data_IF_449694704717
#
_entry.id   IF_449694704717
#
_cell.length_a   1.000
_cell.length_b   1.000
_cell.length_c   1.000
_cell.angle_alpha   90.00
_cell.angle_beta   90.00
_cell.angle_gamma   90.00
#
_symmetry.space_group_name_H-M   'P 1'
#
loop_
_entity.id
_entity.type
_entity.pdbx_description
1 polymer ?
#
# COMPACT_ATOMS: atom_id res chain seq x y z
N UNK A 1 -1.30 -25.48 0.62
CA UNK A 1 -1.21 -24.04 0.09
C UNK A 1 -2.48 -23.57 -0.70
N UNK A 2 -3.48 -24.07 -1.26
CA UNK A 2 -4.90 -23.40 -1.29
C UNK A 2 -5.73 -22.63 -0.39
N UNK A 3 -5.48 -23.60 0.69
CA UNK A 3 -6.78 -22.69 1.75
C UNK A 3 -6.39 -21.35 2.42
N UNK A 4 -5.05 -20.90 2.53
CA UNK A 4 -4.34 -20.06 2.95
C UNK A 4 -4.35 -18.69 2.20
N UNK A 5 -4.83 -19.34 0.74
CA UNK A 5 -4.45 -18.21 -0.85
C UNK A 5 -6.00 -17.77 -0.60
N UNK A 6 -7.28 -18.61 -0.77
CA UNK A 6 -8.19 -18.15 -0.98
C UNK A 6 -8.96 -17.49 0.29
N UNK A 7 -8.51 -17.98 1.72
CA UNK A 7 -8.72 -16.94 3.28
C UNK A 7 -8.14 -15.60 2.51
N UNK A 8 -7.05 -15.45 1.75
CA UNK A 8 -6.42 -13.95 2.21
C UNK A 8 -7.16 -13.22 0.94
N UNK A 9 -7.74 -13.77 -0.14
CA UNK A 9 -8.25 -13.85 -1.50
C UNK A 9 -9.53 -12.57 -0.88
N UNK A 10 -10.30 -13.47 -0.27
CA UNK A 10 -11.48 -13.55 0.40
C UNK A 10 -11.31 -12.30 1.52
N UNK A 11 -10.33 -11.76 2.40
CA UNK A 11 -10.15 -10.70 2.79
C UNK A 11 -10.04 -9.60 2.32
N UNK A 12 -9.22 -9.81 1.50
CA UNK A 12 -8.75 -8.40 0.75
C UNK A 12 -9.74 -8.02 -0.41
N UNK A 13 -10.58 -9.20 -0.76
CA UNK A 13 -12.10 -8.35 -1.67
C UNK A 13 -12.95 -8.11 -0.55
N UNK A 14 -13.26 -8.44 0.88
CA UNK A 14 -14.07 -7.62 1.88
C UNK A 14 -13.69 -6.40 1.75
N UNK A 15 -12.42 -6.06 2.55
CA UNK A 15 -11.53 -4.91 2.86
C UNK A 15 -11.65 -4.18 1.68
N UNK A 16 -11.76 -4.78 0.41
CA UNK A 16 -12.19 -3.13 -0.53
C UNK A 16 -13.24 -2.72 -1.16
N UNK A 17 -14.69 -3.82 -0.68
CA UNK A 17 -15.62 -3.60 -0.74
C UNK A 17 -15.99 -2.66 0.26
N UNK A 18 -15.60 -2.98 1.75
CA UNK A 18 -15.66 -1.86 2.59
C UNK A 18 -15.33 -0.51 2.43
N UNK A 19 -13.96 -0.63 1.99
CA UNK A 19 -13.60 0.65 1.80
C UNK A 19 -14.46 1.62 0.41
N UNK A 20 -14.49 0.85 -0.01
CA UNK A 20 -15.05 1.85 -1.45
C UNK A 20 -16.62 2.31 -0.53
N UNK A 21 -16.85 2.19 0.39
CA UNK A 21 -18.57 2.25 1.04
C UNK A 21 -17.98 3.38 2.55
N UNK A 22 -17.00 3.96 2.49
CA UNK A 22 -16.14 4.28 4.05
C UNK A 22 -17.27 5.75 3.92
N UNK A 23 -17.24 5.49 5.54
CA UNK A 23 -18.20 7.14 6.52
C UNK A 23 -17.08 7.81 6.80
N UNK A 24 -17.67 9.11 7.01
CA UNK A 24 -16.66 9.82 7.80
C UNK A 24 -16.42 9.74 9.41
N UNK A 25 -17.76 9.04 9.69
CA UNK A 25 -17.54 8.72 11.24
C UNK A 25 -16.41 7.51 11.23
N UNK A 26 -16.49 6.67 10.07
CA UNK A 26 -15.24 5.86 10.29
C UNK A 26 -14.12 5.78 10.19
N UNK A 27 -13.86 6.91 9.39
CA UNK A 27 -12.23 7.74 8.96
C UNK A 27 -11.78 8.26 10.33
N UNK A 28 -12.79 9.13 11.22
CA UNK A 28 -13.10 9.43 12.43
C UNK A 28 -12.22 8.35 13.32
N UNK A 29 -12.89 7.65 13.52
CA UNK A 29 -12.95 6.31 14.02
C UNK A 29 -11.38 5.59 14.15
N UNK A 30 -10.81 5.74 12.80
CA UNK A 30 -9.59 4.59 12.30
C UNK A 30 -8.28 5.73 12.62
N UNK A 31 -8.84 6.93 12.21
CA UNK A 31 -7.33 8.34 12.61
C UNK A 31 -6.93 7.92 13.92
N UNK A 32 -8.03 8.13 15.13
CA UNK A 32 -7.77 7.84 16.43
C UNK A 32 -6.83 6.82 16.63
N UNK A 33 -6.99 5.19 16.13
CA UNK A 33 -6.32 4.15 16.24
C UNK A 33 -5.17 4.25 15.24
N UNK A 34 -4.82 5.00 14.41
CA UNK A 34 -3.29 5.65 13.69
C UNK A 34 -3.04 6.26 14.19
N UNK A 35 -3.20 7.61 14.56
CA UNK A 35 -2.47 7.88 15.63
C UNK A 35 -1.57 8.05 16.71
N UNK A 36 -2.57 6.67 17.70
CA UNK A 36 -1.83 5.62 18.35
C UNK A 36 -0.88 4.60 18.35
N UNK A 37 -1.37 3.70 17.10
CA UNK A 37 -0.40 2.93 17.00
C UNK A 37 0.73 2.79 15.21
N UNK A 38 0.34 4.06 14.19
CA UNK A 38 1.03 3.46 13.45
C UNK A 38 1.13 5.41 13.18
N UNK A 39 1.68 6.64 13.83
CA UNK A 39 1.33 7.76 13.75
C UNK A 39 1.93 8.32 11.87
N UNK A 40 3.20 7.56 11.98
CA UNK A 40 3.64 8.18 10.38
C UNK A 40 2.46 7.83 9.50
N UNK A 41 1.96 6.97 9.47
CA UNK A 41 0.65 6.92 7.97
C UNK A 41 -0.07 7.85 8.39
N UNK A 42 -0.48 9.11 9.55
CA UNK A 42 -0.91 10.37 9.54
C UNK A 42 -0.46 11.19 9.05
N UNK A 43 1.08 11.34 9.39
CA UNK A 43 1.76 12.38 8.61
C UNK A 43 2.44 12.18 7.05
N UNK A 44 1.93 10.51 6.36
CA UNK A 44 1.75 10.45 4.75
C UNK A 44 0.81 10.93 4.62
N UNK A 45 -0.65 10.59 5.19
CA UNK A 45 -1.74 11.42 4.62
C UNK A 45 -1.78 12.76 4.73
N UNK A 46 -1.27 13.60 5.66
CA UNK A 46 -1.26 15.17 5.99
C UNK A 46 -0.28 15.75 5.21
N UNK A 47 0.86 14.85 4.88
CA UNK A 47 1.70 15.94 4.13
C UNK A 47 1.40 15.50 2.67
N UNK A 48 1.09 14.55 2.28
CA UNK A 48 1.07 14.21 0.36
C UNK A 48 -0.16 15.04 -0.08
N UNK A 49 -0.76 15.81 0.82
CA UNK A 49 -2.04 16.59 0.38
C UNK A 49 -1.62 17.90 -0.15
N UNK A 50 -0.57 18.13 -0.67
CA UNK A 50 -0.25 19.55 -0.85
C UNK A 50 -0.24 19.42 -2.73
N UNK A 51 -0.17 18.64 -3.50
CA UNK A 51 -0.05 18.23 -4.78
C UNK A 51 -1.19 17.32 -5.05
N UNK A 52 -2.48 17.12 -4.65
CA UNK A 52 -3.41 16.31 -5.12
C UNK A 52 -4.58 16.76 -5.44
N UNK A 53 -5.43 16.62 -6.45
CA UNK A 53 -6.80 16.82 -6.25
C UNK A 53 -7.78 16.32 -4.80
N UNK A 54 -8.63 16.58 -4.46
CA UNK A 54 -9.99 15.99 -3.53
C UNK A 54 -9.89 14.80 -3.82
N UNK A 55 -10.14 14.43 -5.24
CA UNK A 55 -10.57 13.15 -5.40
C UNK A 55 -9.89 12.39 -5.29
N UNK A 56 -7.94 12.70 -5.61
CA UNK A 56 -6.86 11.72 -5.63
C UNK A 56 -6.66 11.62 -4.28
N UNK A 57 -6.65 12.68 -3.37
CA UNK A 57 -6.34 12.50 -1.59
C UNK A 57 -7.48 11.38 -0.95
N UNK A 58 -8.86 11.59 -2.02
CA UNK A 58 -9.81 10.80 -1.26
C UNK A 58 -8.95 9.29 -1.55
N UNK A 59 -8.61 8.72 -2.85
CA UNK A 59 -7.88 7.63 -3.28
C UNK A 59 -6.62 7.23 -2.35
N UNK A 60 -6.16 8.43 -1.96
CA UNK A 60 -5.04 7.84 -1.20
C UNK A 60 -5.56 7.79 0.29
N UNK A 61 -6.20 8.36 1.13
CA UNK A 61 -6.63 8.11 1.93
C UNK A 61 -7.28 6.41 1.97
N UNK A 62 -8.14 5.92 0.85
CA UNK A 62 -8.48 5.18 1.01
C UNK A 62 -7.57 3.89 1.01
N UNK A 63 -6.58 3.79 0.60
CA UNK A 63 -5.05 2.99 0.61
C UNK A 63 -4.68 2.85 1.55
N UNK A 64 -4.22 4.04 2.25
CA UNK A 64 -4.15 3.73 3.91
C UNK A 64 -4.85 3.49 5.08
N UNK A 65 -6.17 3.34 4.64
CA UNK A 65 -7.59 2.90 5.67
C UNK A 65 -7.45 0.87 5.10
N UNK A 66 -7.09 0.70 3.72
CA UNK A 66 -7.20 -0.42 3.20
C UNK A 66 -5.89 -1.07 3.44
N UNK A 67 -4.59 -0.47 3.64
CA UNK A 67 -3.84 -0.96 4.57
C UNK A 67 -3.47 -1.11 5.78
N UNK A 68 -3.73 -0.72 6.41
CA UNK A 68 -4.72 -0.31 8.06
C UNK A 68 -5.33 -1.34 8.32
N UNK A 69 -6.64 -1.75 7.58
CA UNK A 69 -7.82 -2.98 8.24
C UNK A 69 -7.08 -4.44 7.82
N UNK A 70 -6.20 -4.44 6.30
CA UNK A 70 -5.45 -5.55 5.99
C UNK A 70 -4.62 -5.83 7.86
N UNK A 71 -4.01 -5.27 8.42
CA UNK A 71 -3.38 -5.30 9.20
C UNK A 71 -2.84 -4.97 10.70
N UNK A 72 -4.25 -4.46 10.83
CA UNK A 72 -4.19 -3.94 12.37
C UNK A 72 -4.56 -5.74 13.43
N UNK A 73 -4.76 -6.75 12.97
CA UNK A 73 -4.65 -7.52 13.88
C UNK A 73 -3.81 -8.47 13.48
N UNK A 74 -2.68 -8.02 12.65
CA UNK A 74 -1.29 -9.05 12.47
C UNK A 74 -0.70 -8.80 13.98
N UNK A 75 0.47 -9.64 13.92
CA UNK A 75 1.05 -9.18 15.05
C UNK A 75 2.24 -8.19 14.76
N UNK A 76 2.64 -7.58 15.94
CA UNK A 76 3.64 -6.31 15.69
C UNK A 76 3.17 -5.15 15.51
N UNK A 77 1.69 -4.61 14.27
CA UNK A 77 1.08 -4.06 14.39
C UNK A 77 0.89 -2.54 15.16
N UNK A 78 0.80 -3.29 16.27
CA UNK A 78 -0.19 -2.28 17.42
C UNK A 78 1.07 -2.18 18.61
N UNK A 79 2.21 -2.55 18.38
CA UNK A 79 3.28 -2.25 18.99
C UNK A 79 4.39 -1.43 18.48
N UNK A 80 4.81 -2.16 16.71
CA UNK A 80 5.94 -1.25 16.15
C UNK A 80 5.49 -0.25 15.78
N UNK A 81 6.00 0.80 15.77
CA UNK A 81 5.23 2.14 14.81
C UNK A 81 6.15 1.82 13.51
N UNK A 82 5.85 2.23 12.63
CA UNK A 82 6.69 2.72 11.02
C UNK A 82 7.37 3.57 11.55
N UNK A 83 8.66 3.81 11.04
CA UNK A 83 9.01 5.23 11.15
C UNK A 83 9.63 5.89 9.84
N UNK A 84 9.78 7.07 9.73
CA UNK A 84 9.93 7.80 8.31
C UNK A 84 11.26 7.16 7.38
N UNK A 85 12.69 7.00 8.71
CA UNK A 85 13.97 6.15 7.95
C UNK A 85 13.16 4.95 7.45
N UNK A 86 12.73 3.88 8.15
CA UNK A 86 12.22 2.54 7.26
C UNK A 86 11.44 2.81 6.22
N UNK A 87 10.57 3.88 6.24
CA UNK A 87 9.48 3.48 4.64
C UNK A 87 10.48 4.84 3.75
N UNK A 88 11.23 5.29 3.82
CA UNK A 88 12.31 5.81 2.72
C UNK A 88 13.61 4.79 2.40
N UNK A 89 13.95 4.06 3.50
CA UNK A 89 15.01 2.91 3.15
C UNK A 89 14.39 1.99 1.88
N UNK A 90 12.90 1.56 2.67
CA UNK A 90 12.16 1.04 1.26
C UNK A 90 11.85 1.47 0.25
N UNK A 91 11.54 2.42 0.18
CA UNK A 91 10.67 3.64 -1.09
C UNK A 91 12.07 3.66 -2.05
N UNK A 92 13.08 3.92 -1.28
CA UNK A 92 14.60 3.96 -2.46
C UNK A 92 14.67 2.78 -2.63
N UNK A 93 14.99 1.38 -2.21
CA UNK A 93 14.86 0.22 -3.05
C UNK A 93 13.79 -0.04 -4.30
N UNK A 94 12.94 0.52 -3.61
CA UNK A 94 11.44 0.45 -4.96
C UNK A 94 11.90 0.81 -6.15
N UNK A 95 12.64 2.26 -5.69
CA UNK A 95 13.03 3.26 -6.99
C UNK A 95 13.93 2.29 -7.69
N UNK A 96 15.32 2.11 -7.03
CA UNK A 96 16.25 1.61 -7.93
C UNK A 96 16.20 0.55 -8.43
N UNK A 97 15.15 -0.59 -7.92
CA UNK A 97 14.69 -1.93 -8.49
C UNK A 97 13.95 -0.89 -9.82
N UNK A 98 13.08 -0.14 -9.54
CA UNK A 98 11.88 0.35 -11.25
C UNK A 98 13.20 0.97 -11.93
N UNK A 99 13.84 1.94 -11.78
CA UNK A 99 14.76 1.91 -12.57
C UNK A 99 15.98 0.83 -13.27
N UNK A 100 15.99 -0.07 -12.36
CA UNK A 100 16.67 -1.62 -12.86
C UNK A 100 16.21 -2.10 -13.91
N UNK A 101 14.77 -2.15 -13.49
CA UNK A 101 13.55 -2.88 -14.61
C UNK A 101 13.57 -1.64 -16.29
N UNK A 102 13.87 -0.52 -15.81
CA UNK A 102 14.06 0.22 -17.27
C UNK A 102 14.75 0.09 -18.34
N UNK A 103 15.89 -0.57 -17.59
CA UNK A 103 17.56 -1.13 -18.61
C UNK A 103 17.52 -2.49 -19.00
N UNK A 104 16.51 -3.20 -18.63
CA UNK A 104 16.80 -4.60 -18.48
C UNK A 104 15.85 -4.66 -20.17
N UNK A 105 15.69 -6.25 -20.91
CA UNK A 105 15.17 -6.41 -21.99
C UNK A 105 13.65 -7.06 -21.54
N UNK A 106 12.90 -7.03 -22.05
CA UNK A 106 11.21 -7.06 -21.53
C UNK A 106 11.07 -8.69 -20.90
N UNK A 107 12.02 -9.39 -21.49
CA UNK A 107 11.88 -10.59 -20.94
C UNK A 107 12.66 -11.26 -19.20
N UNK A 108 14.11 -9.99 -19.07
CA UNK A 108 15.03 -9.93 -17.89
C UNK A 108 13.89 -8.87 -17.13
N UNK A 109 12.95 -8.41 -17.62
CA UNK A 109 12.08 -7.75 -16.27
C UNK A 109 10.84 -8.19 -16.05
N UNK A 110 10.13 -9.32 -16.88
CA UNK A 110 9.11 -10.07 -16.55
C UNK A 110 9.95 -10.84 -15.50
N UNK A 111 10.76 -11.49 -15.79
CA UNK A 111 11.22 -12.91 -14.75
C UNK A 111 11.96 -11.83 -13.28
N UNK A 112 12.02 -10.44 -12.98
CA UNK A 112 12.87 -9.77 -12.69
C UNK A 112 11.85 -9.49 -11.27
N UNK A 113 10.32 -9.00 -12.34
CA UNK A 113 9.15 -8.60 -11.79
C UNK A 113 7.99 -10.18 -11.45
N UNK A 114 8.38 -11.17 -11.59
CA UNK A 114 7.94 -12.54 -11.10
C UNK A 114 8.55 -12.81 -9.69
N UNK A 115 10.15 -12.57 -9.54
CA UNK A 115 10.71 -12.85 -8.43
C UNK A 115 10.68 -11.69 -7.40
N UNK A 116 9.83 -10.81 -7.40
CA UNK A 116 9.88 -9.12 -7.23
C UNK A 116 8.06 -9.91 -5.90
N UNK A 117 7.66 -9.78 -6.93
CA UNK A 117 5.93 -10.71 -6.79
C UNK A 117 6.15 -12.02 -5.74
N UNK A 118 7.08 -13.09 -6.09
CA UNK A 118 6.89 -14.44 -5.32
C UNK A 118 7.58 -13.80 -4.39
N UNK A 119 8.33 -12.79 -4.05
CA UNK A 119 8.96 -12.80 -2.53
C UNK A 119 7.96 -11.45 -1.72
N UNK A 120 6.91 -11.41 -2.36
CA UNK A 120 6.08 -10.12 -1.24
C UNK A 120 4.86 -11.09 -0.78
N UNK A 121 5.10 -10.76 0.35
CA UNK A 121 4.65 -11.76 1.46
C UNK A 121 3.01 -11.17 1.45
N UNK A 122 2.71 -10.08 1.40
CA UNK A 122 1.29 -9.41 0.65
C UNK A 122 0.89 -8.79 -0.62
N UNK A 123 0.84 -10.26 -0.91
CA UNK A 123 0.93 -10.16 -3.03
C UNK A 123 -0.37 -9.66 -2.87
N UNK A 124 -1.57 -10.12 -2.15
CA UNK A 124 -2.54 -10.03 -2.40
C UNK A 124 -3.21 -9.08 -2.73
N UNK A 125 -3.15 -8.15 -1.28
CA UNK A 125 -3.33 -6.79 -0.93
C UNK A 125 -2.55 -6.21 -2.39
N UNK A 126 -1.40 -6.25 -2.96
CA UNK A 126 -0.92 -5.73 -3.51
C UNK A 126 -1.36 -5.71 -4.56
N UNK A 127 -2.05 -6.65 -5.33
CA UNK A 127 -2.87 -7.11 -6.80
C UNK A 127 -3.95 -6.29 -6.25
N UNK A 128 -4.53 -6.19 -5.43
CA UNK A 128 -5.77 -5.26 -5.18
C UNK A 128 -5.45 -3.93 -5.38
N UNK A 129 -4.54 -3.33 -4.91
CA UNK A 129 -3.85 -2.30 -4.54
C UNK A 129 -3.71 -1.57 -6.20
N UNK A 130 -2.75 -2.58 -7.02
CA UNK A 130 -2.54 -2.22 -8.74
C UNK A 130 -3.50 -2.28 -9.30
N UNK A 131 -4.87 -3.42 -9.38
CA UNK A 131 -6.30 -3.46 -9.97
C UNK A 131 -7.14 -2.20 -9.41
N UNK A 132 -6.52 -1.03 -8.63
CA UNK A 132 -7.51 -0.32 -8.21
C UNK A 132 -6.66 1.18 -9.05
N UNK A 133 -5.54 1.19 -9.32
CA UNK A 133 -4.85 2.07 -10.95
C UNK A 133 -4.83 1.78 -11.59
N UNK A 134 -5.58 0.74 -12.42
CA UNK A 134 -6.24 0.26 -13.90
C UNK A 134 -7.50 0.50 -13.83
N UNK A 135 -8.54 1.03 -12.68
CA UNK A 135 -10.13 0.40 -12.88
C UNK A 135 -10.85 1.88 -12.39
N UNK A 136 -10.17 2.56 -11.08
CA UNK A 136 -10.63 3.77 -10.81
C UNK A 136 -10.49 4.80 -11.81
N UNK A 137 -11.11 5.37 -12.28
CA UNK A 137 -11.26 6.43 -12.98
C UNK A 137 -10.24 7.93 -12.69
N UNK A 138 -10.09 8.29 -11.10
CA UNK A 138 -9.67 9.21 -10.72
C UNK A 138 -8.06 8.38 -10.99
N UNK A 139 -7.80 7.49 -10.24
CA UNK A 139 -6.09 6.92 -10.27
C UNK A 139 -5.90 6.49 -11.70
N UNK A 140 -6.51 5.93 -12.75
CA UNK A 140 -6.05 6.37 -14.16
C UNK A 140 -6.12 7.39 -14.97
N UNK A 141 -7.20 8.38 -14.40
CA UNK A 141 -6.51 9.53 -15.31
C UNK A 141 -5.46 10.60 -14.39
N UNK A 142 -5.01 10.39 -13.14
CA UNK A 142 -4.01 11.01 -12.33
C UNK A 142 -2.49 11.06 -13.57
N UNK A 143 -2.02 12.23 -13.49
CA UNK A 143 -0.76 12.57 -13.70
C UNK A 143 0.26 11.53 -14.12
N UNK A 144 0.69 11.17 -14.98
CA UNK A 144 1.58 10.12 -14.73
C UNK A 144 2.90 10.05 -13.62
N UNK A 145 3.47 10.98 -13.44
CA UNK A 145 4.22 11.35 -12.11
C UNK A 145 3.74 11.00 -10.79
N UNK A 146 2.66 11.78 -10.58
CA UNK A 146 1.87 11.63 -9.59
C UNK A 146 1.71 9.78 -9.06
N UNK A 147 0.93 9.55 -9.95
CA UNK A 147 0.95 8.39 -10.25
C UNK A 147 1.59 7.11 -10.04
N UNK A 148 2.71 7.20 -10.52
CA UNK A 148 4.08 6.49 -10.40
C UNK A 148 4.69 6.52 -9.13
N UNK A 149 4.71 8.11 -8.90
CA UNK A 149 5.05 8.20 -7.01
C UNK A 149 4.25 7.88 -5.80
N UNK A 150 2.66 7.80 -5.93
CA UNK A 150 1.55 7.32 -5.02
C UNK A 150 1.94 5.45 -5.26
N UNK A 151 2.04 5.30 -6.51
CA UNK A 151 2.23 3.56 -6.30
C UNK A 151 3.28 3.35 -5.81
N UNK A 152 4.64 3.54 -6.45
CA UNK A 152 5.93 3.04 -5.40
C UNK A 152 5.76 3.50 -3.81
N UNK A 153 5.56 4.27 -3.72
CA UNK A 153 4.85 4.49 -1.91
C UNK A 153 3.83 3.51 -1.61
N UNK A 154 2.80 3.69 -2.15
CA UNK A 154 1.78 2.10 -1.50
C UNK A 154 2.79 0.52 -1.69
N UNK A 155 3.32 0.26 -2.64
CA UNK A 155 4.22 -0.80 -2.22
C UNK A 155 5.51 -0.97 -1.22
N UNK A 156 6.32 0.49 -1.43
CA UNK A 156 7.14 0.22 0.19
C UNK A 156 6.06 0.28 1.33
N UNK A 157 4.97 0.93 1.55
CA UNK A 157 4.26 0.69 2.98
C UNK A 157 3.88 -0.79 2.70
N UNK A 158 3.22 -1.69 2.13
CA UNK A 158 3.17 -3.02 2.01
C UNK A 158 3.98 -4.03 2.12
N UNK A 159 5.48 -3.26 1.99
CA UNK A 159 6.66 -4.11 2.58
C UNK A 159 6.97 -3.30 3.56
N UNK A 160 6.94 -2.71 4.05
CA UNK A 160 7.05 -2.01 5.19
C UNK A 160 6.25 -3.04 6.37
N UNK A 161 5.01 -2.64 6.43
CA UNK A 161 4.15 -3.36 6.84
C UNK A 161 4.23 -5.15 7.01
N UNK A 162 4.76 -5.53 5.92
CA UNK A 162 5.09 -6.95 5.94
C UNK A 162 6.42 -7.11 7.08
N UNK A 163 7.50 -6.37 7.00
CA UNK A 163 8.34 -6.25 7.52
C UNK A 163 7.93 -6.17 9.32
N UNK A 164 7.69 -5.53 9.69
CA UNK A 164 6.32 -5.23 10.86
C UNK A 164 5.98 -6.76 11.61
N UNK A 165 5.13 -7.19 10.43
CA UNK A 165 4.53 -8.33 10.81
C UNK A 165 5.67 -9.39 11.13
N UNK A 166 6.43 -9.69 10.42
CA UNK A 166 7.68 -10.69 9.99
C UNK A 166 8.78 -10.84 11.21
N UNK A 167 8.66 -9.26 11.78
CA UNK A 167 9.79 -9.49 12.66
C UNK A 167 9.93 -10.13 13.80
N UNK A 168 10.78 -11.01 14.71
CA UNK A 168 10.86 -11.94 15.65
C UNK A 168 10.58 -11.10 16.98
#
# INVERSE_FOLDING_TARGET
MEKTDSTNIAEVERITAMIDNITPDYVHKISDKLYKYQPYLISLVLGDQVDFTPLEAEEMLKFYLMLWEYYQDKKNIKKVPLSAEKFRQKQSKNIEYFNYLEKESKEGAEFATNINIANTHSKYLLGAILKRFQTRPVLVNMPHQNRVVFLISCKSLVECFDDIVLAK
#
